data_IF_578298496515
#
_entry.id   IF_578298496515
#
_cell.length_a   1.000
_cell.length_b   1.000
_cell.length_c   1.000
_cell.angle_alpha   90.00
_cell.angle_beta   90.00
_cell.angle_gamma   90.00
#
_symmetry.space_group_name_H-M   'P 1'
#
loop_
_entity.id
_entity.type
_entity.pdbx_description
1 polymer ?
#
# COMPACT_ATOMS: atom_id res chain seq x y z
N UNK A 1 3.32 -10.53 25.12
CA UNK A 1 3.25 -9.20 25.68
C UNK A 1 1.46 -8.98 25.43
N UNK A 2 1.11 -9.10 24.46
CA UNK A 2 -0.75 -8.40 24.32
C UNK A 2 -1.09 -9.17 25.39
N UNK A 3 -1.63 -10.39 25.84
CA UNK A 3 -1.91 -10.06 26.84
C UNK A 3 -1.64 -9.35 28.35
N UNK A 4 -0.39 -9.00 28.31
CA UNK A 4 0.02 -8.52 29.65
C UNK A 4 -0.47 -6.67 29.10
N UNK A 5 -0.97 -6.67 27.73
CA UNK A 5 -1.38 -5.19 27.50
C UNK A 5 -2.92 -5.60 27.73
N UNK A 6 -3.97 -7.18 28.18
CA UNK A 6 -5.17 -7.33 28.16
C UNK A 6 -5.56 -6.84 26.81
N UNK A 7 -4.81 -7.51 25.75
CA UNK A 7 -5.16 -7.08 24.39
C UNK A 7 -5.49 -8.68 23.85
N UNK A 8 -6.35 -9.42 23.42
CA UNK A 8 -6.57 -10.18 22.63
C UNK A 8 -5.68 -11.10 21.44
N UNK A 9 -5.28 -11.91 20.73
CA UNK A 9 -4.65 -12.20 20.10
C UNK A 9 -5.86 -12.62 18.89
N UNK A 10 -5.41 -12.23 17.63
CA UNK A 10 -6.58 -12.56 16.69
C UNK A 10 -5.38 -13.73 15.16
N UNK A 11 -6.17 -14.05 14.68
CA UNK A 11 -5.83 -15.13 13.40
C UNK A 11 -6.09 -13.99 12.37
N UNK A 12 -5.49 -13.45 11.72
CA UNK A 12 -6.00 -12.78 10.33
C UNK A 12 -5.73 -13.19 8.84
N UNK A 13 -7.40 -13.86 8.81
CA UNK A 13 -7.60 -14.37 7.67
C UNK A 13 -8.85 -13.37 6.88
N UNK A 14 -8.42 -12.19 6.69
CA UNK A 14 -8.64 -11.02 6.36
C UNK A 14 -7.47 -10.14 5.07
N UNK A 15 -5.74 -10.66 5.48
CA UNK A 15 -4.95 -10.25 4.86
C UNK A 15 -4.53 -8.71 5.08
N UNK A 16 -3.66 -8.50 4.01
CA UNK A 16 -2.79 -6.99 4.41
C UNK A 16 -3.78 -5.40 4.39
N UNK A 17 -4.46 -5.79 5.93
CA UNK A 17 -4.79 -4.52 6.52
C UNK A 17 -4.05 -3.85 7.26
N UNK A 18 -4.56 -1.86 7.38
CA UNK A 18 -3.29 -1.79 8.28
C UNK A 18 -3.83 -1.72 9.70
N UNK A 19 -5.12 -1.77 10.26
CA UNK A 19 -5.78 -1.55 11.55
C UNK A 19 -5.64 -3.32 11.87
N UNK A 20 -4.56 -4.39 11.02
CA UNK A 20 -4.11 -5.52 11.43
C UNK A 20 -3.07 -5.59 11.62
N UNK A 21 -2.18 -4.24 11.55
CA UNK A 21 -0.61 -4.20 11.45
C UNK A 21 -0.15 -4.44 9.95
N UNK A 22 -0.76 -4.40 8.93
CA UNK A 22 -0.11 -5.10 7.39
C UNK A 22 0.06 -6.31 7.88
N UNK A 23 0.99 -6.29 6.71
CA UNK A 23 1.79 -7.72 6.82
C UNK A 23 2.94 -8.22 7.98
N UNK A 24 2.59 -9.80 8.10
CA UNK A 24 4.16 -9.98 9.15
C UNK A 24 5.24 -9.90 8.58
N UNK A 25 6.19 -9.21 9.01
CA UNK A 25 7.70 -9.54 8.77
C UNK A 25 7.93 -10.73 8.68
N UNK A 26 8.77 -10.94 7.35
CA UNK A 26 9.55 -12.58 7.01
C UNK A 26 11.17 -12.49 8.38
N UNK A 27 11.41 -13.92 8.97
CA UNK A 27 12.31 -13.74 9.89
C UNK A 27 13.76 -13.15 9.62
N UNK A 28 14.32 -12.99 8.42
CA UNK A 28 15.05 -12.03 8.10
C UNK A 28 15.33 -10.31 8.09
N UNK A 29 13.89 -9.81 7.62
CA UNK A 29 13.38 -8.78 7.79
C UNK A 29 13.45 -8.34 8.98
N UNK A 30 12.49 -9.15 10.07
CA UNK A 30 12.73 -8.97 11.38
C UNK A 30 13.96 -8.97 12.41
N UNK A 31 15.03 -9.85 11.72
CA UNK A 31 16.21 -9.62 12.50
C UNK A 31 17.33 -8.76 11.61
N UNK A 32 17.12 -7.84 10.30
CA UNK A 32 17.97 -7.00 10.07
C UNK A 32 17.38 -5.59 10.91
N UNK A 33 16.32 -5.74 10.97
CA UNK A 33 15.52 -4.44 12.13
C UNK A 33 15.72 -4.63 13.94
N UNK A 34 15.82 -5.86 13.89
CA UNK A 34 16.62 -5.99 15.65
C UNK A 34 18.15 -5.39 15.33
N UNK A 35 18.95 -6.18 14.29
CA UNK A 35 20.25 -5.44 14.20
C UNK A 35 20.19 -3.81 13.92
N UNK A 36 19.97 -3.12 13.30
CA UNK A 36 19.46 -1.93 13.34
C UNK A 36 19.18 -1.19 14.36
N UNK A 37 18.06 -2.07 15.61
CA UNK A 37 18.13 -0.99 16.47
C UNK A 37 18.96 -1.04 17.78
N UNK A 38 20.05 -2.05 17.38
CA UNK A 38 21.42 -2.62 18.19
C UNK A 38 21.93 -1.13 18.41
N UNK A 39 22.43 -0.96 17.45
CA UNK A 39 23.18 0.27 17.58
C UNK A 39 22.58 1.53 17.28
N UNK A 40 23.55 2.70 16.98
CA UNK A 40 23.27 4.03 16.19
C UNK A 40 23.60 4.22 14.86
N UNK A 41 23.31 5.00 14.13
CA UNK A 41 23.77 5.66 12.89
C UNK A 41 23.08 7.01 12.62
N UNK A 42 24.04 7.20 11.88
CA UNK A 42 23.55 9.14 11.79
C UNK A 42 21.90 8.55 10.74
N UNK A 43 20.61 8.76 11.30
CA UNK A 43 19.60 8.74 10.57
C UNK A 43 19.52 9.45 8.92
N UNK A 44 19.58 10.58 8.82
CA UNK A 44 19.80 11.23 7.72
C UNK A 44 21.22 9.96 6.51
N UNK A 45 22.13 9.52 6.39
CA UNK A 45 23.00 8.81 6.30
C UNK A 45 22.55 7.41 5.48
N UNK A 46 21.21 6.94 6.78
CA UNK A 46 20.76 5.86 6.84
C UNK A 46 19.39 5.40 5.94
N UNK A 47 18.86 6.71 5.53
CA UNK A 47 17.63 6.89 4.74
C UNK A 47 18.36 6.87 3.12
N UNK A 48 19.62 8.03 3.11
CA UNK A 48 20.06 7.93 2.04
C UNK A 48 20.49 6.81 1.42
N UNK A 49 21.56 5.88 2.29
CA UNK A 49 22.02 5.28 1.52
C UNK A 49 20.65 3.37 1.03
N UNK A 50 19.85 3.73 2.49
CA UNK A 50 18.84 2.80 2.22
C UNK A 50 17.68 3.13 0.85
N UNK A 51 17.58 4.33 0.83
CA UNK A 51 17.06 5.44 -0.68
C UNK A 51 17.92 4.74 -2.09
N UNK A 52 19.21 4.75 -1.83
CA UNK A 52 20.00 4.51 -3.32
C UNK A 52 19.53 2.81 -3.08
N UNK A 53 19.84 1.56 -2.14
CA UNK A 53 19.80 0.47 -2.36
C UNK A 53 18.34 0.32 -3.05
N UNK A 54 16.99 0.72 -2.45
CA UNK A 54 16.26 1.03 -3.32
C UNK A 54 16.17 0.72 -4.83
N UNK A 55 16.60 2.40 -5.31
CA UNK A 55 16.71 2.39 -6.14
C UNK A 55 17.13 1.88 -7.34
N UNK A 56 18.58 1.10 -6.87
CA UNK A 56 19.76 0.10 -7.75
C UNK A 56 18.84 -1.36 -7.79
N UNK A 57 17.67 -1.69 -6.61
CA UNK A 57 17.23 -2.52 -6.85
C UNK A 57 16.20 -3.13 -7.77
N UNK A 58 15.12 -1.66 -7.68
CA UNK A 58 14.21 -1.20 -9.36
C UNK A 58 14.82 -0.94 -10.35
N UNK A 59 15.99 -0.79 -10.42
CA UNK A 59 16.92 0.01 -11.79
C UNK A 59 16.36 1.60 -11.90
N UNK A 60 15.76 2.38 -10.67
CA UNK A 60 14.85 3.40 -10.71
C UNK A 60 16.61 4.29 -10.55
N UNK A 61 16.06 5.65 -11.24
CA UNK A 61 17.55 6.69 -11.08
C UNK A 61 17.32 7.45 -9.75
N UNK A 62 16.10 7.61 -8.92
CA UNK A 62 16.17 7.56 -7.57
C UNK A 62 15.20 7.20 -6.79
N UNK A 63 15.50 6.60 -5.48
CA UNK A 63 14.11 6.75 -4.57
C UNK A 63 14.70 7.23 -3.25
N UNK A 64 12.89 7.24 -2.38
CA UNK A 64 13.34 7.63 -1.18
C UNK A 64 12.40 6.76 -0.25
N UNK A 65 13.36 6.41 0.56
CA UNK A 65 12.14 5.76 1.95
C UNK A 65 11.54 6.83 2.48
N UNK A 66 10.29 6.30 2.65
CA UNK A 66 8.95 7.39 3.53
C UNK A 66 8.48 6.37 4.47
N UNK A 67 7.66 7.18 5.64
CA UNK A 67 6.93 6.04 6.41
C UNK A 67 5.27 5.87 5.90
N UNK A 68 5.38 5.10 4.52
CA UNK A 68 4.39 4.49 4.34
C UNK A 68 3.47 5.57 3.11
N UNK A 69 2.74 4.84 2.18
CA UNK A 69 2.13 5.43 0.75
C UNK A 69 1.27 6.63 1.29
N UNK A 70 0.63 6.43 2.54
CA UNK A 70 -0.24 7.53 2.72
C UNK A 70 0.65 8.88 3.14
N UNK A 71 1.56 8.59 4.00
CA UNK A 71 3.02 10.11 4.14
C UNK A 71 3.33 10.25 2.17
N UNK A 72 3.63 9.50 1.68
CA UNK A 72 4.32 9.65 0.73
C UNK A 72 3.32 10.19 -0.48
N UNK A 73 1.66 10.22 0.14
CA UNK A 73 0.63 11.09 -1.34
C UNK A 73 1.19 12.56 -0.58
N UNK A 74 0.59 12.68 0.70
CA UNK A 74 1.14 14.28 1.39
C UNK A 74 2.49 14.46 1.19
N UNK A 75 3.43 13.71 1.09
CA UNK A 75 5.02 14.52 0.84
C UNK A 75 5.48 14.66 -0.57
N UNK A 76 5.14 14.29 -1.73
CA UNK A 76 5.05 14.38 -3.29
C UNK A 76 4.05 15.50 -3.29
N UNK A 77 2.88 15.52 -3.19
CA UNK A 77 1.95 16.86 -3.06
C UNK A 77 2.86 17.58 -2.66
N UNK A 78 3.39 17.93 -1.44
CA UNK A 78 4.20 19.16 -0.99
C UNK A 78 5.47 19.19 -1.77
N UNK A 79 6.27 18.14 -2.34
CA UNK A 79 7.13 18.33 -3.04
C UNK A 79 7.03 19.17 -4.51
N UNK A 80 5.85 18.80 -5.19
CA UNK A 80 5.51 19.74 -6.29
C UNK A 80 4.83 20.96 -5.88
N UNK A 81 4.58 21.43 -4.58
CA UNK A 81 4.00 22.89 -4.31
C UNK A 81 5.07 23.70 -3.97
N UNK A 82 6.13 23.02 -3.57
CA UNK A 82 7.46 23.57 -2.96
C UNK A 82 9.12 23.48 -3.73
N UNK A 83 8.73 22.02 -3.99
CA UNK A 83 10.18 21.90 -4.97
C UNK A 83 11.04 21.72 -3.88
N UNK A 84 12.39 22.15 -4.07
CA UNK A 84 13.71 22.66 -2.82
C UNK A 84 14.06 23.41 -2.44
N UNK A 85 12.65 24.99 -2.68
CA UNK A 85 12.99 25.86 -2.16
C UNK A 85 12.31 26.27 -0.81
N UNK A 86 13.84 26.63 0.21
CA UNK A 86 13.28 27.06 1.77
C UNK A 86 11.94 27.82 1.97
N UNK A 87 11.73 28.48 0.98
CA UNK A 87 10.64 29.43 1.87
C UNK A 87 9.92 28.84 1.31
N UNK A 88 9.94 28.28 0.59
CA UNK A 88 8.66 27.96 -0.32
C UNK A 88 8.45 26.28 0.53
N UNK A 89 8.81 25.75 0.95
CA UNK A 89 9.25 25.03 2.52
C UNK A 89 8.30 24.79 3.65
N UNK A 90 8.42 26.54 4.22
CA UNK A 90 8.41 27.26 5.09
C UNK A 90 7.01 27.37 5.01
N UNK A 91 6.69 27.65 3.79
CA UNK A 91 4.76 27.80 4.06
C UNK A 91 4.13 26.90 4.19
N UNK A 92 4.25 26.10 3.57
CA UNK A 92 3.87 25.01 3.37
C UNK A 92 2.85 24.09 5.22
N UNK A 93 1.63 24.22 4.81
CA UNK A 93 0.62 23.34 3.84
C UNK A 93 0.05 24.72 3.50
N UNK A 94 0.54 26.37 4.05
CA UNK A 94 -0.04 27.57 3.80
C UNK A 94 0.26 28.09 2.63
N UNK A 95 0.36 27.13 1.46
CA UNK A 95 0.52 28.02 0.45
C UNK A 95 -0.11 29.12 -0.69
N UNK A 96 0.50 30.17 -0.29
CA UNK A 96 0.13 31.68 -1.02
C UNK A 96 0.26 31.45 -2.59
N UNK A 97 0.86 30.96 -3.19
CA UNK A 97 0.95 31.41 -4.97
C UNK A 97 -0.07 30.36 -5.43
N UNK A 98 -1.07 31.01 -6.06
CA UNK A 98 -1.98 30.56 -7.18
C UNK A 98 -2.12 29.37 -7.70
N UNK A 99 -0.85 28.39 -7.69
CA UNK A 99 -0.35 27.30 -8.29
C UNK A 99 -0.37 25.79 -7.58
N UNK A 100 -1.61 25.69 -7.34
CA UNK A 100 -1.68 24.22 -6.19
C UNK A 100 -2.90 23.54 -6.49
N UNK A 101 -3.40 23.09 -7.80
CA UNK A 101 -4.72 22.35 -8.55
C UNK A 101 -3.14 21.04 -8.51
N UNK A 102 -3.54 19.66 -8.04
CA UNK A 102 -3.45 18.44 -8.21
C UNK A 102 -4.72 17.80 -9.40
N UNK A 103 -4.64 17.44 -10.21
CA UNK A 103 -5.48 16.99 -11.26
C UNK A 103 -5.77 15.58 -10.98
N UNK A 104 -7.14 14.64 -10.54
CA UNK A 104 -7.30 13.95 -11.01
C UNK A 104 -8.38 13.21 -11.78
N UNK A 105 -8.93 12.29 -12.52
CA UNK A 105 -9.68 11.83 -13.57
C UNK A 105 -10.99 12.08 -12.28
N UNK A 106 -12.20 12.07 -12.87
CA UNK A 106 -13.73 11.97 -12.20
C UNK A 106 -13.67 10.44 -11.38
N UNK A 107 -13.15 9.14 -12.30
CA UNK A 107 -13.43 7.86 -11.84
C UNK A 107 -12.43 7.57 -11.28
N UNK A 108 -10.93 7.57 -10.99
CA UNK A 108 -9.82 7.95 -10.18
C UNK A 108 -10.13 8.66 -8.98
N UNK A 109 -11.93 8.92 -8.84
CA UNK A 109 -11.74 9.36 -7.15
C UNK A 109 -11.68 8.41 -6.12
N UNK A 110 -10.91 8.00 -5.32
CA UNK A 110 -10.66 7.43 -4.42
C UNK A 110 -10.48 7.34 -2.97
N UNK A 111 -10.70 6.50 -1.78
CA UNK A 111 -10.50 7.28 -0.45
C UNK A 111 -8.94 7.60 0.24
N UNK A 112 -8.50 7.86 -0.12
CA UNK A 112 -6.62 7.98 -0.41
C UNK A 112 -5.97 9.44 -0.72
N UNK A 113 -7.54 9.75 -2.17
CA UNK A 113 -6.83 11.21 -2.86
C UNK A 113 -7.15 12.39 -1.78
N UNK A 114 -7.89 12.61 -0.65
CA UNK A 114 -7.87 13.45 0.03
C UNK A 114 -6.89 13.85 1.03
N UNK A 115 -5.91 12.66 1.02
CA UNK A 115 -4.30 12.89 1.77
C UNK A 115 -3.58 14.22 0.73
N UNK A 116 -4.10 14.42 -0.42
CA UNK A 116 -3.00 15.29 -0.95
C UNK A 116 -3.26 16.84 -0.60
N UNK A 117 -4.92 16.81 -0.13
CA UNK A 117 -5.06 18.19 0.67
C UNK A 117 -4.05 18.61 1.37
N UNK A 118 -3.72 17.86 2.50
CA UNK A 118 -2.57 18.25 3.23
C UNK A 118 -1.47 18.73 3.41
N UNK A 119 -1.10 18.87 2.02
CA UNK A 119 0.26 19.07 1.54
C UNK A 119 -0.26 20.54 1.44
N UNK A 120 -1.63 21.09 1.55
CA UNK A 120 -1.62 22.46 1.00
C UNK A 120 -2.33 22.54 -0.69
N UNK A 121 -2.09 21.40 -1.83
CA UNK A 121 -2.55 21.30 -2.51
C UNK A 121 -4.15 21.28 -2.51
N UNK A 122 -4.66 21.62 -3.75
CA UNK A 122 -6.62 21.35 -4.12
C UNK A 122 -6.43 20.16 -4.91
N UNK A 123 -7.48 19.60 -4.90
CA UNK A 123 -7.66 18.47 -6.41
C UNK A 123 -8.75 18.93 -6.96
N UNK A 124 -8.43 19.16 -8.20
CA UNK A 124 -8.79 19.17 -9.49
C UNK A 124 -9.56 18.09 -10.50
N UNK A 125 -10.98 18.02 -10.01
CA UNK A 125 -11.23 16.66 -10.87
C UNK A 125 -11.67 16.96 -12.16
N UNK A 126 -10.97 16.05 -13.21
CA UNK A 126 -11.66 16.48 -14.43
C UNK A 126 -12.76 14.99 -15.51
N UNK A 127 -13.11 16.06 -16.02
CA UNK A 127 -14.49 15.11 -16.43
C UNK A 127 -15.49 15.00 -15.28
N UNK A 128 -16.61 14.44 -15.71
CA UNK A 128 -17.59 14.36 -14.50
C UNK A 128 -17.99 12.67 -14.66
N UNK A 129 -18.55 12.05 -14.72
CA UNK A 129 -19.16 10.42 -15.33
C UNK A 129 -17.97 9.82 -16.03
N UNK A 130 -17.03 10.19 -16.59
CA UNK A 130 -15.80 9.63 -17.74
C UNK A 130 -15.00 11.30 -17.48
N UNK A 131 -13.83 10.73 -18.58
CA UNK A 131 -12.82 11.45 -18.53
C UNK A 131 -12.32 11.28 -19.92
N UNK A 132 -12.29 12.00 -20.62
CA UNK A 132 -11.58 12.01 -22.03
C UNK A 132 -10.29 12.56 -22.06
N UNK A 133 -9.28 12.10 -23.03
CA UNK A 133 -8.50 12.77 -22.75
C UNK A 133 -7.95 14.29 -23.53
N UNK A 134 -9.25 14.78 -23.75
CA UNK A 134 -8.94 16.09 -24.41
C UNK A 134 -9.43 17.15 -22.75
N UNK A 135 -10.47 16.53 -21.88
CA UNK A 135 -10.72 17.40 -20.49
C UNK A 135 -9.42 16.94 -19.67
N UNK A 136 -8.77 15.94 -19.43
CA UNK A 136 -7.92 15.81 -19.00
C UNK A 136 -6.92 16.81 -19.33
N UNK A 137 -6.22 16.84 -20.63
CA UNK A 137 -5.65 17.81 -21.50
C UNK A 137 -5.63 19.12 -20.79
N UNK A 138 -7.12 19.40 -20.70
CA UNK A 138 -6.99 20.72 -20.37
C UNK A 138 -7.33 21.26 -18.82
N UNK A 139 -7.51 20.07 -18.53
CA UNK A 139 -7.28 20.35 -16.67
C UNK A 139 -6.12 20.56 -16.52
N UNK A 140 -4.87 19.89 -16.87
CA UNK A 140 -3.48 19.78 -16.64
C UNK A 140 -2.75 21.31 -17.70
N UNK A 141 -3.40 21.74 -18.60
CA UNK A 141 -3.11 23.06 -19.30
C UNK A 141 -3.76 24.41 -18.14
N UNK A 142 -4.35 24.33 -17.19
CA UNK A 142 -4.69 24.85 -16.24
C UNK A 142 -3.66 26.16 -15.49
N UNK A 143 -3.29 27.30 -15.82
CA UNK A 143 -2.43 27.93 -14.73
C UNK A 143 -2.06 27.35 -13.42
N UNK A 144 -2.93 27.33 -12.63
CA UNK A 144 -2.94 26.72 -11.42
C UNK A 144 -2.67 25.55 -10.93
N UNK A 145 -2.29 24.46 -12.00
CA UNK A 145 -2.18 23.37 -11.99
C UNK A 145 -0.65 22.66 -11.80
N UNK A 146 -0.39 22.42 -10.96
CA UNK A 146 1.29 21.61 -10.61
C UNK A 146 1.15 20.46 -11.21
N UNK A 147 0.25 19.28 -11.08
CA UNK A 147 0.63 18.03 -11.61
C UNK A 147 -0.53 17.22 -11.58
N UNK A 148 -0.97 15.96 -11.55
CA UNK A 148 -1.71 15.36 -11.70
C UNK A 148 -1.22 13.89 -10.27
N UNK A 149 -2.36 13.66 -10.18
CA UNK A 149 -2.44 11.84 -9.17
C UNK A 149 -3.10 11.27 -10.08
N UNK A 150 -2.70 10.12 -10.14
CA UNK A 150 -2.80 8.66 -10.61
C UNK A 150 -2.86 7.20 -9.88
N UNK A 151 -3.90 6.83 -9.51
CA UNK A 151 -3.73 5.75 -8.44
C UNK A 151 -3.67 4.39 -9.69
N UNK A 152 -2.80 3.80 -9.77
CA UNK A 152 -2.69 2.77 -10.78
C UNK A 152 -3.11 1.53 -10.38
N UNK A 153 -4.00 1.32 -10.09
CA UNK A 153 -4.84 0.06 -9.24
C UNK A 153 -6.10 0.54 -10.33
N UNK A 154 -6.70 1.66 -10.75
CA UNK A 154 -8.20 2.48 -11.44
C UNK A 154 -7.60 2.11 -12.68
N UNK A 155 -6.52 1.79 -13.50
CA UNK A 155 -5.64 1.95 -14.61
C UNK A 155 -6.88 0.98 -15.57
N UNK A 156 -7.41 1.55 -16.48
CA UNK A 156 -8.39 0.30 -17.07
C UNK A 156 -9.48 0.46 -16.78
N UNK A 157 -9.93 1.33 -15.79
CA UNK A 157 -11.40 1.78 -15.70
C UNK A 157 -11.84 2.59 -16.69
N UNK A 158 -13.32 1.71 -17.10
CA UNK A 158 -13.86 2.16 -18.15
C UNK A 158 -14.21 3.84 -18.29
N UNK A 159 -14.47 4.42 -19.53
CA UNK A 159 -14.24 5.41 -19.38
C UNK A 159 -13.31 6.39 -18.39
N UNK A 160 -11.92 6.37 -18.34
CA UNK A 160 -10.72 6.99 -18.34
C UNK A 160 -9.93 6.82 -18.90
N UNK A 161 -8.95 7.74 -19.01
CA UNK A 161 -7.46 8.00 -19.88
C UNK A 161 -6.69 7.09 -19.28
N UNK A 162 -5.73 6.29 -20.06
CA UNK A 162 -5.08 5.18 -19.25
C UNK A 162 -3.67 5.79 -18.95
N UNK A 163 -2.63 4.96 -18.10
CA UNK A 163 -1.83 5.39 -17.58
C UNK A 163 -0.57 6.45 -18.27
N UNK A 164 -0.72 5.27 -19.15
CA UNK A 164 0.71 5.76 -20.76
C UNK A 164 -0.10 6.71 -21.48
N UNK A 165 -1.11 7.55 -21.34
CA UNK A 165 -1.68 8.57 -22.33
C UNK A 165 -1.91 9.25 -21.20
N UNK A 166 -2.02 9.58 -19.60
CA UNK A 166 -2.29 10.29 -18.74
C UNK A 166 -0.43 10.81 -18.55
N UNK A 167 0.03 10.38 -18.30
CA UNK A 167 1.67 10.20 -18.83
C UNK A 167 2.09 11.29 -19.59
N UNK A 168 1.57 10.61 -20.55
CA UNK A 168 2.12 11.78 -22.48
C UNK A 168 1.45 13.02 -21.98
N UNK A 169 0.12 13.05 -21.44
CA UNK A 169 -0.49 14.43 -21.64
C UNK A 169 0.14 15.67 -20.53
N UNK A 170 0.45 14.48 -19.36
CA UNK A 170 1.16 15.55 -18.33
C UNK A 170 2.40 16.01 -18.65
N UNK A 171 3.56 15.44 -19.65
CA UNK A 171 4.53 15.76 -20.30
C UNK A 171 4.35 16.85 -20.58
N UNK A 172 3.41 16.35 -21.95
CA UNK A 172 3.08 17.62 -23.08
C UNK A 172 2.76 19.04 -22.03
N UNK A 173 1.84 18.88 -21.11
CA UNK A 173 2.15 20.03 -20.45
C UNK A 173 2.92 20.23 -19.17
N UNK A 174 3.91 19.86 -19.55
CA UNK A 174 5.06 20.50 -18.54
C UNK A 174 4.59 20.47 -16.65
N UNK A 175 3.87 19.24 -17.04
CA UNK A 175 3.20 18.74 -15.65
C UNK A 175 3.68 17.34 -14.75
N UNK A 176 3.98 17.54 -13.70
CA UNK A 176 4.63 16.07 -12.78
C UNK A 176 3.02 15.10 -12.47
N UNK A 177 3.39 13.83 -12.72
CA UNK A 177 2.62 12.39 -12.26
C UNK A 177 3.19 12.09 -11.11
N UNK A 178 1.78 11.68 -9.89
CA UNK A 178 2.50 10.95 -9.19
C UNK A 178 1.83 9.90 -9.19
N UNK A 179 2.20 8.33 -9.08
CA UNK A 179 1.25 7.28 -9.47
C UNK A 179 1.21 6.74 -7.88
N UNK A 180 0.23 6.51 -7.70
CA UNK A 180 -0.05 5.58 -6.34
C UNK A 180 -0.18 4.11 -6.86
N UNK A 181 0.98 3.63 -6.45
CA UNK A 181 1.21 1.80 -6.82
C UNK A 181 1.43 1.41 -5.57
N UNK A 182 0.78 1.84 -4.38
CA UNK A 182 1.09 1.61 -3.18
C UNK A 182 0.75 -0.46 -3.11
N UNK A 183 -0.35 -0.96 -3.42
CA UNK A 183 -0.20 -2.27 -3.84
C UNK A 183 0.10 -3.17 -4.45
N UNK A 184 0.81 -2.38 -5.95
CA UNK A 184 0.27 -3.20 -7.07
C UNK A 184 2.55 -3.34 -6.94
N UNK A 185 2.86 -4.07 -5.91
CA UNK A 185 3.89 -5.24 -5.95
C UNK A 185 4.37 -6.58 -6.41
N UNK A 186 3.23 -7.11 -6.84
CA UNK A 186 3.38 -8.28 -7.48
C UNK A 186 2.28 -8.03 -9.25
N UNK A 187 2.54 -9.00 -10.04
CA UNK A 187 4.05 -9.65 -10.22
C UNK A 187 5.08 -8.35 -10.25
N UNK A 188 6.61 -8.86 -9.88
CA UNK A 188 7.43 -8.49 -10.16
C UNK A 188 7.70 -7.41 -11.44
N UNK A 189 7.23 -8.13 -12.66
CA UNK A 189 7.52 -7.37 -13.79
C UNK A 189 6.56 -6.00 -13.72
N UNK A 190 5.20 -5.93 -12.99
CA UNK A 190 4.48 -4.50 -13.57
C UNK A 190 4.99 -3.30 -12.10
N UNK A 191 5.29 -3.81 -10.78
CA UNK A 191 6.16 -3.36 -9.83
C UNK A 191 7.05 -2.43 -10.72
N UNK A 192 8.38 -3.36 -11.25
CA UNK A 192 9.38 -2.73 -11.93
C UNK A 192 8.98 -1.51 -13.60
N UNK A 193 7.71 -2.02 -14.18
CA UNK A 193 7.32 -1.45 -15.07
C UNK A 193 6.80 0.21 -14.67
N UNK A 194 6.11 -0.14 -13.50
CA UNK A 194 5.56 1.50 -12.90
C UNK A 194 6.68 1.92 -12.15
N UNK A 195 7.52 1.42 -11.69
CA UNK A 195 8.98 2.02 -10.49
C UNK A 195 9.85 2.74 -12.04
N UNK A 196 9.55 2.36 -13.25
CA UNK A 196 10.52 2.85 -14.22
C UNK A 196 9.72 3.68 -15.51
N UNK A 197 8.88 3.86 -14.61
CA UNK A 197 7.88 4.75 -15.41
C UNK A 197 8.29 5.89 -15.60
N UNK A 198 7.64 6.63 -16.46
CA UNK A 198 7.81 8.69 -17.04
C UNK A 198 7.29 8.93 -15.89
N UNK A 199 6.71 8.75 -14.84
CA UNK A 199 6.12 9.37 -13.73
C UNK A 199 7.03 10.04 -12.87
N UNK A 200 7.10 11.21 -12.32
CA UNK A 200 7.88 11.73 -10.99
C UNK A 200 8.18 11.14 -9.76
N UNK A 201 6.99 10.39 -9.49
CA UNK A 201 6.65 9.62 -8.27
C UNK A 201 6.11 8.97 -8.22
N UNK A 202 6.75 8.07 -8.07
CA UNK A 202 5.63 6.00 -7.90
C UNK A 202 5.94 5.99 -6.33
N UNK A 203 4.99 5.48 -6.42
CA UNK A 203 4.44 5.43 -4.18
C UNK A 203 4.04 3.72 -4.56
N UNK A 204 5.02 2.77 -3.86
CA UNK A 204 4.44 1.35 -3.16
C UNK A 204 4.68 1.28 -1.55
N UNK A 205 3.63 1.19 -0.97
CA UNK A 205 3.77 0.78 0.28
C UNK A 205 4.49 -0.52 1.20
N UNK A 206 5.04 -0.67 2.11
CA UNK A 206 6.23 -1.51 2.25
C UNK A 206 5.29 -2.82 2.55
N UNK A 207 4.01 -2.87 3.31
CA UNK A 207 3.11 -4.00 4.18
C UNK A 207 2.84 -4.70 2.72
N UNK A 208 3.17 -4.33 1.75
CA UNK A 208 2.81 -5.26 0.24
C UNK A 208 3.17 -5.95 -0.24
N UNK A 209 5.00 -5.66 0.10
CA UNK A 209 6.48 -6.66 -0.31
C UNK A 209 6.57 -6.99 1.04
N UNK A 210 5.82 -7.29 1.99
CA UNK A 210 6.29 -8.12 3.69
C UNK A 210 7.39 -6.92 4.22
N UNK A 211 6.84 -6.06 3.90
CA UNK A 211 7.84 -4.74 4.61
C UNK A 211 7.04 -4.25 6.10
N UNK A 212 7.23 -3.38 6.83
CA UNK A 212 6.84 -2.43 7.82
C UNK A 212 5.18 -2.05 7.61
N UNK A 213 4.08 -1.96 8.29
CA UNK A 213 2.88 -1.32 8.21
C UNK A 213 3.26 0.24 7.61
N UNK A 214 4.07 1.05 8.46
CA UNK A 214 4.49 2.09 8.62
C UNK A 214 6.10 2.31 7.61
N UNK A 215 5.89 1.39 6.64
CA UNK A 215 7.13 1.76 5.43
C UNK A 215 6.37 1.94 4.14
N UNK A 216 7.23 2.60 3.34
CA UNK A 216 6.99 2.71 1.64
C UNK A 216 8.35 3.43 1.15
N UNK A 217 8.04 3.74 -0.03
CA UNK A 217 9.62 3.98 -0.71
C UNK A 217 8.89 5.12 -2.16
N UNK A 218 9.31 5.46 -2.12
CA UNK A 218 8.76 6.60 -3.65
C UNK A 218 10.23 6.53 -5.01
N UNK A 219 9.55 6.16 -5.70
CA UNK A 219 10.52 6.21 -6.90
C UNK A 219 10.65 7.67 -7.59
N UNK A 220 11.49 7.93 -8.69
CA UNK A 220 11.39 8.72 -9.26
C UNK A 220 12.40 9.19 -10.40
N UNK A 221 12.77 10.16 -11.42
CA UNK A 221 14.04 10.85 -11.26
C UNK A 221 14.63 11.48 -10.15
N UNK A 222 16.18 11.65 -10.31
CA UNK A 222 16.82 12.23 -9.10
C UNK A 222 16.53 13.80 -8.78
N UNK A 223 15.99 14.52 -9.78
CA UNK A 223 15.59 16.05 -9.41
C UNK A 223 14.24 16.11 -8.41
N UNK A 224 13.14 14.87 -8.86
CA UNK A 224 11.93 15.18 -8.29
C UNK A 224 12.42 14.45 -6.62
N UNK A 225 13.01 13.19 -6.57
CA UNK A 225 13.28 12.56 -5.47
C UNK A 225 14.11 14.00 -4.30
N UNK A 226 14.70 14.95 -5.11
CA UNK A 226 15.66 15.80 -4.47
C UNK A 226 14.95 16.68 -4.00
N UNK A 227 13.80 17.46 -4.33
CA UNK A 227 12.52 18.09 -3.62
C UNK A 227 11.69 17.27 -2.69
N UNK A 228 11.81 16.13 -3.07
CA UNK A 228 11.10 15.45 -1.55
C UNK A 228 11.96 15.21 -0.34
N UNK A 229 13.12 15.08 -1.09
CA UNK A 229 14.35 14.79 0.57
C UNK A 229 14.58 16.18 0.91
N UNK A 230 14.49 17.53 0.71
CA UNK A 230 14.00 18.78 0.73
C UNK A 230 12.94 19.22 1.87
N UNK A 231 12.07 18.10 1.98
CA UNK A 231 11.16 18.17 3.28
C UNK A 231 11.26 17.47 4.21
N UNK A 232 12.27 16.63 4.13
CA UNK A 232 12.55 15.16 4.99
C UNK A 232 12.70 15.66 6.75
N UNK A 233 11.83 15.02 7.32
CA UNK A 233 12.08 15.70 9.04
C UNK A 233 13.44 15.33 9.29
N UNK A 234 14.37 14.62 9.12
CA UNK A 234 15.83 13.97 9.16
C UNK A 234 16.40 16.01 9.57
N UNK A 235 16.23 16.44 9.02
CA UNK A 235 16.85 17.85 8.59
C UNK A 235 16.06 18.80 9.74
N UNK A 236 15.46 18.36 10.56
CA UNK A 236 14.50 19.67 11.32
C UNK A 236 15.31 19.92 12.31
N UNK A 237 15.66 19.04 13.07
CA UNK A 237 16.92 19.81 14.13
C UNK A 237 18.09 20.75 13.56
N UNK A 238 18.76 20.22 12.84
CA UNK A 238 19.95 20.44 12.25
C UNK A 238 19.79 21.85 11.40
N UNK A 239 18.31 22.22 10.90
CA UNK A 239 18.54 23.19 9.85
C UNK A 239 17.54 24.57 10.50
N UNK A 240 17.62 25.52 9.92
CA UNK A 240 17.42 27.18 10.60
C UNK A 240 15.96 27.24 9.54
N UNK A 241 15.02 26.13 9.16
CA UNK A 241 13.93 26.20 8.70
C UNK A 241 12.90 24.90 8.97
N UNK A 242 11.94 25.51 9.15
CA UNK A 242 10.97 24.46 9.80
C UNK A 242 10.41 23.42 8.18
N UNK A 243 10.51 22.11 8.85
CA UNK A 243 10.64 21.17 7.44
C UNK A 243 9.23 20.64 7.56
N UNK A 244 8.39 20.58 6.81
CA UNK A 244 6.93 19.93 6.58
C UNK A 244 7.19 18.52 7.23
N UNK A 245 8.21 17.77 6.59
CA UNK A 245 8.30 15.90 6.53
C UNK A 245 8.67 15.90 8.60
N UNK A 246 8.75 16.90 9.34
CA UNK A 246 8.90 16.59 10.55
C UNK A 246 7.65 15.63 11.36
N UNK A 247 6.30 15.67 10.97
CA UNK A 247 5.18 14.92 10.91
C UNK A 247 5.39 13.63 10.66
N UNK A 248 6.22 13.16 9.66
CA UNK A 248 6.55 11.99 9.51
C UNK A 248 7.53 11.31 9.16
N UNK A 249 8.37 11.11 10.94
CA UNK A 249 9.72 10.48 11.35
C UNK A 249 9.22 9.06 10.86
N UNK A 250 10.32 8.19 10.72
CA UNK A 250 10.92 7.14 10.93
C UNK A 250 11.77 6.81 11.84
N UNK A 251 11.94 5.53 12.29
CA UNK A 251 13.24 5.14 13.14
C UNK A 251 13.94 4.51 12.22
N UNK A 252 15.14 3.69 12.96
CA UNK A 252 16.14 2.75 12.54
C UNK A 252 15.86 1.36 11.63
N UNK A 253 15.08 0.89 12.78
CA UNK A 253 14.25 -0.60 12.34
C UNK A 253 13.38 -0.40 11.24
N UNK A 254 12.61 0.53 11.62
CA UNK A 254 11.76 1.00 9.89
C UNK A 254 12.24 1.41 8.68
N UNK A 255 13.21 1.81 8.39
CA UNK A 255 14.29 2.21 7.69
C UNK A 255 14.89 1.09 6.72
N UNK A 256 15.58 -0.02 7.59
CA UNK A 256 16.19 -0.84 7.87
C UNK A 256 14.89 -1.68 7.25
N UNK A 257 14.01 -2.41 7.92
CA UNK A 257 12.82 -3.53 7.60
C UNK A 257 12.75 -3.14 6.26
N UNK A 258 12.18 -1.94 5.93
CA UNK A 258 11.73 -1.34 4.79
C UNK A 258 12.58 -2.16 3.13
N UNK A 259 13.77 -1.95 3.45
CA UNK A 259 14.55 -2.05 2.30
C UNK A 259 15.07 -3.48 2.55
N UNK A 260 15.28 -4.05 3.39
CA UNK A 260 15.18 -5.92 3.67
C UNK A 260 14.22 -6.33 2.95
N UNK A 261 12.86 -5.70 3.36
CA UNK A 261 11.53 -6.66 3.07
C UNK A 261 11.79 -6.41 1.26
N UNK A 262 12.42 -5.40 0.94
CA UNK A 262 11.81 -5.24 -0.71
C UNK A 262 12.96 -6.49 -1.46
N UNK A 263 14.60 -6.17 -0.86
CA UNK A 263 15.33 -7.53 -1.20
C UNK A 263 14.79 -8.57 -1.53
N UNK A 264 14.29 -9.41 -0.07
CA UNK A 264 13.69 -10.47 -0.01
C UNK A 264 12.71 -10.32 -1.05
N UNK A 265 11.75 -9.47 -0.77
CA UNK A 265 10.68 -9.86 -2.17
C UNK A 265 10.45 -9.89 -3.11
N UNK A 266 11.79 -9.30 -3.90
CA UNK A 266 12.21 -9.15 -4.94
C UNK A 266 13.20 -10.69 -5.70
N UNK A 267 13.87 -10.85 -4.30
CA UNK A 267 14.51 -12.86 -4.70
C UNK A 267 13.58 -13.44 -4.43
N UNK A 268 12.44 -13.58 -3.85
CA UNK A 268 11.20 -15.19 -3.37
C UNK A 268 11.31 -15.51 -4.50
N UNK A 269 11.30 -17.09 -4.13
CA UNK A 269 10.06 -17.80 -4.97
C UNK A 269 8.83 -17.65 -4.86
N UNK A 270 8.34 -17.08 -5.58
CA UNK A 270 6.52 -16.28 -5.51
C UNK A 270 5.95 -17.75 -5.87
N UNK A 271 6.48 -18.28 -6.94
CA UNK A 271 5.23 -19.98 -7.32
C UNK A 271 5.77 -20.60 -6.21
N UNK A 272 6.83 -20.73 -5.04
CA UNK A 272 6.91 -21.42 -4.02
C UNK A 272 5.78 -20.84 -2.80
N UNK A 273 5.71 -19.15 -2.85
CA UNK A 273 4.68 -18.93 -1.75
C UNK A 273 3.59 -19.07 -2.18
N UNK A 274 3.01 -18.58 -3.23
CA UNK A 274 2.00 -19.46 -3.61
C UNK A 274 1.35 -20.70 -3.36
N UNK A 275 2.27 -21.44 -4.00
CA UNK A 275 1.99 -22.96 -3.42
C UNK A 275 1.63 -23.26 -1.78
N UNK A 276 2.73 -22.48 -0.70
CA UNK A 276 2.34 -22.21 0.64
C UNK A 276 1.13 -22.23 0.75
N UNK A 277 0.42 -21.07 0.25
CA UNK A 277 -1.39 -20.57 0.40
C UNK A 277 -2.00 -21.75 -0.08
N UNK A 278 -1.62 -22.04 -1.33
CA UNK A 278 -2.92 -22.96 -1.69
C UNK A 278 -2.63 -24.86 -0.46
N UNK A 279 -1.35 -24.51 0.01
CA UNK A 279 -1.69 -25.95 1.28
C UNK A 279 -1.98 -25.50 2.26
N UNK A 280 -2.35 -24.19 2.68
CA UNK A 280 -2.96 -24.18 3.92
C UNK A 280 -4.53 -23.89 3.58
N UNK A 281 -4.81 -23.31 2.02
CA UNK A 281 -6.41 -23.18 1.79
C UNK A 281 -6.81 -24.77 1.72
N UNK A 282 -5.89 -25.77 1.09
CA UNK A 282 -6.35 -27.10 1.35
C UNK A 282 -6.69 -27.96 2.55
N UNK A 283 -5.78 -27.63 3.25
CA UNK A 283 -6.20 -27.62 4.83
C UNK A 283 -7.46 -26.80 5.33
N UNK A 284 -7.02 -25.89 5.53
CA UNK A 284 -8.89 -25.46 5.59
C UNK A 284 -9.91 -26.11 4.71
N UNK A 285 -10.31 -26.15 3.64
CA UNK A 285 -10.76 -26.97 3.19
C UNK A 285 -11.30 -28.46 3.53
N UNK A 286 -10.43 -29.00 3.42
CA UNK A 286 -10.59 -30.39 4.18
C UNK A 286 -11.24 -30.42 5.10
N UNK A 287 -11.31 -29.73 6.82
CA UNK A 287 -11.76 -29.42 7.53
C UNK A 287 -13.02 -28.73 7.37
N UNK A 288 -13.92 -28.53 6.60
CA UNK A 288 -15.07 -28.37 6.17
C UNK A 288 -15.68 -29.37 5.54
N UNK A 289 -14.89 -29.93 4.36
CA UNK A 289 -15.30 -30.87 3.58
C UNK A 289 -16.73 -31.90 3.55
N UNK A 290 -16.59 -32.35 4.78
CA UNK A 290 -17.81 -32.88 5.16
C UNK A 290 -19.19 -32.26 5.37
N UNK A 291 -19.05 -30.87 5.87
CA UNK A 291 -20.87 -30.28 5.51
C UNK A 291 -20.85 -29.70 4.68
N UNK A 292 -22.17 -30.59 4.37
CA UNK A 292 -22.75 -30.01 2.96
C UNK A 292 -23.81 -29.21 2.72
N UNK A 293 -23.89 -28.32 4.21
CA UNK A 293 -24.67 -27.43 3.94
C UNK A 293 -23.95 -26.12 3.61
N UNK A 294 -22.71 -26.26 3.35
CA UNK A 294 -21.74 -24.96 2.60
C UNK A 294 -21.28 -25.70 1.09
N UNK A 295 -20.68 -24.45 0.79
CA UNK A 295 -19.73 -24.84 -0.80
C UNK A 295 -18.70 -23.76 -0.33
N UNK A 296 -17.78 -25.05 -0.99
CA UNK A 296 -16.07 -24.08 -0.65
C UNK A 296 -15.83 -24.20 -1.99
N UNK A 297 -14.55 -22.96 -2.06
CA UNK A 297 -14.14 -23.04 -3.12
C UNK A 297 -12.80 -22.06 -2.52
N UNK A 298 -11.31 -22.81 -3.40
CA UNK A 298 -9.95 -22.30 -3.58
C UNK A 298 -10.31 -20.99 -4.50
N UNK A 299 -9.44 -19.79 -4.03
CA UNK A 299 -9.71 -18.59 -4.97
C UNK A 299 -8.81 -17.83 -4.74
N UNK A 300 -8.52 -16.78 -5.58
CA UNK A 300 -7.91 -15.68 -5.41
C UNK A 300 -8.42 -14.57 -4.74
N UNK A 301 -8.02 -14.04 -3.63
CA UNK A 301 -8.48 -12.72 -3.05
C UNK A 301 -7.70 -11.39 -3.47
N UNK A 302 -8.17 -10.82 -4.17
CA UNK A 302 -6.93 -9.23 -4.58
C UNK A 302 -6.87 -8.31 -3.33
N UNK A 303 -6.20 -7.50 -3.57
CA UNK A 303 -6.11 -6.04 -2.75
C UNK A 303 -7.86 -5.14 -3.22
N UNK A 304 -8.08 -5.24 -4.04
CA UNK A 304 -9.59 -4.32 -4.38
C UNK A 304 -10.35 -5.28 -4.04
N UNK A 305 -10.33 -6.20 -3.16
CA UNK A 305 -11.39 -7.12 -2.45
C UNK A 305 -12.06 -7.98 -3.43
N UNK A 306 -11.53 -7.54 -4.51
CA UNK A 306 -12.64 -9.21 -5.53
C UNK A 306 -11.69 -10.81 -5.46
N UNK A 307 -13.15 -11.22 -5.41
CA UNK A 307 -12.55 -12.74 -5.66
C UNK A 307 -12.80 -13.39 -7.16
N UNK A 308 -11.15 -13.95 -7.81
CA UNK A 308 -11.22 -14.08 -8.77
C UNK A 308 -10.46 -15.72 -9.03
N UNK A 309 -10.48 -16.18 -10.40
CA UNK A 309 -9.67 -17.17 -10.41
C UNK A 309 -8.22 -16.98 -10.70
N UNK A 310 -7.23 -17.74 -10.16
CA UNK A 310 -5.99 -17.08 -10.20
C UNK A 310 -5.50 -18.25 -9.44
N UNK A 311 -3.60 -17.75 -9.05
CA UNK A 311 -3.10 -18.50 -7.65
C UNK A 311 -3.70 -18.56 -6.08
N UNK A 312 -3.63 -19.35 -5.93
CA UNK A 312 -4.88 -19.48 -4.71
C UNK A 312 -4.14 -18.71 -3.36
N UNK A 313 -5.43 -17.66 -2.37
CA UNK A 313 -4.61 -17.37 -1.49
C UNK A 313 -5.77 -17.68 -0.63
N UNK A 314 -6.93 -17.65 -0.70
CA UNK A 314 -8.15 -17.25 0.32
C UNK A 314 -8.91 -19.05 -0.12
N UNK A 315 -9.74 -19.06 0.91
CA UNK A 315 -10.48 -20.02 0.89
C UNK A 315 -12.09 -19.30 1.09
N UNK A 316 -12.83 -19.64 0.19
CA UNK A 316 -14.27 -19.10 0.19
C UNK A 316 -15.08 -20.13 0.34
N UNK A 317 -16.29 -19.82 1.34
CA UNK A 317 -17.13 -20.44 2.08
C UNK A 317 -18.58 -20.31 1.68
N UNK A 318 -19.35 -20.30 0.71
CA UNK A 318 -20.84 -19.75 0.38
C UNK A 318 -21.89 -20.44 1.30
N UNK A 319 -22.50 -20.02 1.99
CA UNK A 319 -23.57 -20.23 3.31
C UNK A 319 -24.78 -20.47 2.66
N UNK A 320 -24.54 -20.08 1.60
CA UNK A 320 -26.48 -19.96 0.96
C UNK A 320 -27.09 -18.88 1.50
N UNK A 321 -26.20 -18.01 2.44
CA UNK A 321 -27.48 -16.91 3.48
C UNK A 321 -26.62 -15.75 3.70
N UNK A 322 -26.95 -14.57 3.56
CA UNK A 322 -25.91 -13.80 4.52
C UNK A 322 -26.40 -13.61 6.02
N UNK A 323 -27.37 -13.74 6.48
CA UNK A 323 -27.76 -14.15 8.01
C UNK A 323 -26.36 -15.03 8.76
N UNK A 324 -26.41 -16.39 7.98
CA UNK A 324 -25.53 -17.52 8.16
C UNK A 324 -24.26 -16.88 8.46
N UNK A 325 -24.03 -16.28 7.12
CA UNK A 325 -22.59 -15.79 7.19
C UNK A 325 -21.85 -14.36 8.17
N UNK A 326 -23.41 -13.94 8.53
CA UNK A 326 -22.74 -12.76 9.91
C UNK A 326 -23.11 -13.56 10.88
N UNK A 327 -23.95 -14.54 11.37
CA UNK A 327 -23.29 -15.24 12.43
C UNK A 327 -22.31 -16.53 12.12
N UNK A 328 -21.75 -16.83 11.44
CA UNK A 328 -20.64 -17.06 11.39
C UNK A 328 -19.50 -16.64 11.97
N UNK A 329 -19.32 -15.06 11.18
CA UNK A 329 -18.21 -14.22 11.48
C UNK A 329 -17.92 -13.90 12.88
N UNK A 330 -19.73 -13.02 13.54
CA UNK A 330 -19.89 -12.96 14.81
C UNK A 330 -19.11 -13.99 15.82
N UNK A 331 -19.66 -15.27 15.19
CA UNK A 331 -19.06 -16.68 16.66
C UNK A 331 -17.26 -16.10 16.13
N UNK A 332 -16.71 -16.18 15.35
CA UNK A 332 -14.97 -15.97 14.78
C UNK A 332 -14.82 -15.15 15.33
N UNK A 333 -15.09 -13.86 15.75
CA UNK A 333 -14.96 -12.89 16.09
C UNK A 333 -14.88 -12.85 17.84
N UNK A 334 -15.32 -13.66 18.18
CA UNK A 334 -15.87 -14.10 19.74
C UNK A 334 -14.89 -14.99 20.33
N UNK A 335 -13.84 -16.07 19.14
CA UNK A 335 -13.34 -16.73 20.19
C UNK A 335 -11.84 -16.68 20.62
N UNK A 336 -11.21 -17.25 21.50
CA UNK A 336 -10.31 -17.00 21.97
C UNK A 336 -9.22 -17.86 21.10
N UNK A 337 -7.90 -18.11 20.58
CA UNK A 337 -8.03 -16.27 19.28
C UNK A 337 -8.95 -16.15 18.39
N UNK A 338 -9.17 -14.96 18.38
CA UNK A 338 -10.50 -14.44 17.41
C UNK A 338 -9.86 -15.19 15.89
N UNK A 339 -10.66 -15.16 14.87
CA UNK A 339 -10.51 -15.61 13.33
C UNK A 339 -10.99 -14.82 12.95
N UNK A 340 -10.59 -13.74 12.50
CA UNK A 340 -10.95 -12.74 11.36
C UNK A 340 -11.23 -12.61 9.95
N UNK A 341 -12.42 -12.24 9.14
CA UNK A 341 -12.76 -12.88 7.78
C UNK A 341 -13.62 -11.80 7.19
N UNK A 342 -13.70 -11.74 6.02
CA UNK A 342 -14.68 -11.35 5.06
C UNK A 342 -15.77 -12.04 5.11
N UNK A 343 -16.76 -10.39 5.18
CA UNK A 343 -18.02 -11.51 4.23
C UNK A 343 -18.42 -10.63 2.94
N UNK A 344 -19.03 -11.33 2.17
CA UNK A 344 -19.39 -10.79 0.99
C UNK A 344 -20.98 -11.59 0.61
N UNK A 345 -21.76 -10.64 0.90
CA UNK A 345 -22.79 -11.19 0.95
C UNK A 345 -23.78 -12.73 2.00
N UNK A 346 -23.56 -14.09 1.31
CA UNK A 346 -24.02 -15.05 1.69
C UNK A 346 -22.61 -16.12 1.84
N UNK A 347 -21.58 -15.41 1.35
CA UNK A 347 -20.02 -15.74 1.45
C UNK A 347 -18.95 -15.26 2.35
N UNK A 348 -18.30 -16.28 3.19
CA UNK A 348 -17.09 -15.72 4.09
C UNK A 348 -15.83 -16.17 2.78
N UNK A 349 -14.86 -15.32 3.07
CA UNK A 349 -13.40 -14.81 2.36
C UNK A 349 -12.52 -15.17 3.35
N UNK A 350 -11.94 -16.45 3.35
CA UNK A 350 -10.95 -16.71 4.50
C UNK A 350 -9.10 -16.13 3.44
N UNK A 351 -8.51 -15.23 3.53
CA UNK A 351 -7.28 -14.94 3.26
C UNK A 351 -6.28 -15.62 3.88
N UNK A 352 -5.15 -16.39 3.70
CA UNK A 352 -4.02 -17.00 4.44
C UNK A 352 -3.36 -16.25 4.10
N UNK A 353 -2.72 -14.81 3.03
CA UNK A 353 -0.93 -14.40 3.18
C UNK A 353 -0.89 -14.40 4.44
N UNK A 354 -1.21 -13.67 5.51
CA UNK A 354 -0.84 -13.35 6.92
C UNK A 354 -1.03 -14.29 7.87
N UNK A 355 -1.22 -16.26 7.52
CA UNK A 355 -1.36 -16.83 8.71
C UNK A 355 -0.07 -17.69 8.69
N UNK A 356 0.20 -18.27 9.62
CA UNK A 356 1.40 -19.32 9.79
C UNK A 356 0.49 -20.78 9.86
N UNK A 357 1.63 -21.47 9.75
CA UNK A 357 0.59 -23.06 9.34
C UNK A 357 0.49 -23.18 10.65
N UNK A 358 0.67 -23.11 12.45
CA UNK A 358 0.10 -23.45 13.68
C UNK A 358 -1.32 -22.56 13.22
N UNK A 359 -1.40 -20.94 12.69
CA UNK A 359 -2.79 -20.64 12.83
C UNK A 359 -3.39 -21.07 11.87
N UNK A 360 -3.57 -21.76 10.75
CA UNK A 360 -4.13 -21.82 9.88
C UNK A 360 -4.82 -23.24 10.27
N UNK A 361 -4.34 -24.10 11.10
CA UNK A 361 -4.94 -25.82 11.82
C UNK A 361 -5.77 -24.91 12.84
N UNK A 362 -5.94 -24.26 13.48
CA UNK A 362 -6.71 -23.48 14.33
C UNK A 362 -7.26 -22.77 13.84
N UNK A 363 -7.68 -22.16 13.04
CA UNK A 363 -8.38 -21.53 11.68
C UNK A 363 -9.77 -22.23 11.43
N UNK A 364 -8.91 -23.76 10.65
CA UNK A 364 -9.60 -24.90 10.25
C UNK A 364 -10.56 -25.64 11.40
N UNK A 365 -9.98 -25.78 12.46
CA UNK A 365 -10.97 -26.22 13.65
C UNK A 365 -11.93 -25.16 13.96
N UNK A 366 -11.81 -23.28 14.35
CA UNK A 366 -12.23 -22.78 14.54
C UNK A 366 -13.92 -22.38 13.39
N UNK A 367 -13.51 -22.51 11.77
CA UNK A 367 -14.34 -22.50 11.06
C UNK A 367 -15.36 -23.75 10.91
N UNK A 368 -14.91 -25.36 11.30
CA UNK A 368 -15.60 -25.84 11.23
C UNK A 368 -16.57 -26.14 12.19
N UNK A 369 -16.01 -25.60 13.75
CA UNK A 369 -16.88 -25.52 14.95
C UNK A 369 -18.08 -23.89 14.47
N UNK A 370 -17.61 -23.06 13.91
CA UNK A 370 -18.25 -22.09 13.65
C UNK A 370 -20.23 -22.15 12.63
N UNK A 371 -19.21 -23.48 11.83
CA UNK A 371 -20.38 -23.65 10.65
C UNK A 371 -20.93 -24.85 11.15
N UNK A 372 -21.01 -25.70 12.25
CA UNK A 372 -21.67 -26.59 12.72
C UNK A 372 -22.49 -26.24 13.95
N UNK A 373 -22.43 -24.95 14.36
CA UNK A 373 -23.73 -24.30 15.29
C UNK A 373 -24.16 -23.17 14.81
N UNK A 374 -24.02 -22.46 13.51
CA UNK A 374 -24.77 -21.79 12.81
C UNK A 374 -26.20 -22.55 11.62
#
# INVERSE_FOLDING_TARGET
MYEKLGVRRVINGRGVYTDLGGSSLEPDVWAAATEANSAYASVPELIDAASARAAKLLHTDAARVVPGASAALVLTGAALLAGSDPKAIELLPSVTSGRRAIVIQARHRYKYDHLLPLSGAHLRVAGTAATSADELHSALKERDTVGQCFPAHLDGTASTVPLETALELASQSGKATIVDAAFLCYPIGRMRELATSNAEYVIFSAKYFGGPNAGGIVFGSADAIAALTALDFTRFESSDYLRFGRAFKMDRAQVVATVAALENWLSMDHAARFASYAGRVGALGAALSQDKSIVISQKHFTMDEEVVEGAVNCLTIDTGSPDRAARIEAYLAKTDPALLVHIRGGTIVVDVENMGDDESHVAARLLSEAVGVS
#
